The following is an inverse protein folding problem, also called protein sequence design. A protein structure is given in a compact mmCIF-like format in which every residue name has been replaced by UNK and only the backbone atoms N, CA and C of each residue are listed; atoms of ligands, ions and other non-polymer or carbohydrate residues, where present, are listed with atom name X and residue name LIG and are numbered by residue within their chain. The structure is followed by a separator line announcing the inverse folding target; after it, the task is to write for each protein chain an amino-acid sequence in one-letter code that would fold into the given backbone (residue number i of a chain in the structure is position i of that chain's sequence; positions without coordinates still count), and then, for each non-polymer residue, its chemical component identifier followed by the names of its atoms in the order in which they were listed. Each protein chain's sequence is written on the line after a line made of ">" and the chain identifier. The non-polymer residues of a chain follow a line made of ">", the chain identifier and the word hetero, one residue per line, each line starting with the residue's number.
data_IF_261253149545
#
_entry.id   IF_261253149545
#
_cell.length_a   1.000
_cell.length_b   1.000
_cell.length_c   1.000
_cell.angle_alpha   90.00
_cell.angle_beta   90.00
_cell.angle_gamma   90.00
#
_symmetry.space_group_name_H-M   'P 1'
#
loop_
_entity.id
_entity.type
_entity.pdbx_description
1 polymer ?
#
# COMPACT_ATOMS: atom_id res chain seq x y z
N UNK A 1 18.64 -6.34 7.56
CA UNK A 1 17.68 -6.03 6.84
C UNK A 1 17.24 -6.08 6.12
N UNK A 2 16.26 -6.13 5.50
CA UNK A 2 15.78 -5.81 3.78
C UNK A 2 15.82 -4.20 3.60
N UNK A 3 16.04 -3.81 2.45
CA UNK A 3 16.20 -2.01 2.79
C UNK A 3 14.95 -2.23 2.56
N UNK A 4 14.06 -2.33 2.83
CA UNK A 4 12.65 -1.60 2.37
C UNK A 4 12.27 -1.85 4.07
N UNK A 5 12.27 -3.00 4.75
CA UNK A 5 11.82 -2.88 6.34
C UNK A 5 12.82 -2.35 6.52
N UNK A 6 14.13 -1.54 6.93
CA UNK A 6 14.84 -0.38 6.92
C UNK A 6 14.27 0.96 7.03
N UNK A 7 13.82 0.82 5.68
CA UNK A 7 13.36 2.59 5.02
C UNK A 7 11.82 2.51 6.35
N UNK A 8 10.64 1.35 6.43
CA UNK A 8 9.36 0.85 7.38
C UNK A 8 10.14 1.31 8.43
N UNK A 9 11.24 0.72 9.13
CA UNK A 9 11.30 0.76 10.29
C UNK A 9 11.79 2.89 11.13
N UNK A 10 12.53 3.48 10.07
CA UNK A 10 13.00 5.05 9.93
C UNK A 10 11.64 5.47 9.71
N UNK A 11 10.68 5.07 8.75
CA UNK A 11 9.02 6.00 8.47
C UNK A 11 8.62 6.11 9.78
N UNK A 12 8.58 4.75 10.36
CA UNK A 12 7.85 4.43 11.62
C UNK A 12 8.69 5.34 12.92
N UNK A 13 9.63 5.68 12.89
CA UNK A 13 10.68 6.14 13.83
C UNK A 13 10.10 7.78 14.05
N UNK A 14 10.54 8.29 12.43
CA UNK A 14 10.10 9.66 12.24
C UNK A 14 8.96 9.43 12.67
N UNK A 15 7.60 8.97 12.04
CA UNK A 15 6.19 9.29 12.61
C UNK A 15 6.02 9.36 14.22
N UNK A 16 6.23 7.73 14.83
CA UNK A 16 6.11 8.34 16.44
C UNK A 16 6.86 9.78 16.75
N UNK A 17 8.06 9.91 16.71
CA UNK A 17 8.50 11.66 17.16
C UNK A 17 7.99 12.40 16.84
N UNK A 18 7.34 12.18 15.68
CA UNK A 18 6.79 13.66 15.33
C UNK A 18 5.34 13.30 14.65
N UNK A 19 4.62 12.67 15.14
CA UNK A 19 2.83 12.50 14.96
C UNK A 19 2.10 13.24 14.22
N UNK A 20 2.46 14.71 14.66
CA UNK A 20 1.48 15.62 13.92
C UNK A 20 1.96 15.87 12.06
N UNK A 21 3.59 15.97 11.89
CA UNK A 21 3.54 15.97 10.52
C UNK A 21 2.68 15.01 9.17
N UNK A 22 2.91 13.35 10.27
CA UNK A 22 2.33 12.71 9.38
C UNK A 22 0.74 12.37 8.92
N UNK A 23 0.52 13.56 10.38
CA UNK A 23 -1.58 13.60 10.50
C UNK A 23 -1.69 14.69 9.30
N UNK A 24 -0.84 15.88 9.31
CA UNK A 24 -1.05 16.76 8.56
C UNK A 24 -1.14 16.21 7.10
N UNK A 25 -0.26 15.75 6.67
CA UNK A 25 -0.21 15.17 5.62
C UNK A 25 -1.13 14.26 5.10
N UNK A 26 -1.61 13.25 5.50
CA UNK A 26 -2.56 12.48 5.52
C UNK A 26 -4.23 12.86 5.78
N UNK A 27 -4.01 13.77 6.70
CA UNK A 27 -5.33 14.66 6.09
C UNK A 27 -5.41 15.86 5.11
N UNK A 28 -4.74 16.01 4.96
CA UNK A 28 -4.42 17.05 3.38
C UNK A 28 -4.61 16.05 1.89
N UNK A 29 -4.22 14.58 2.28
CA UNK A 29 -4.41 13.58 1.36
C UNK A 29 -6.14 13.25 1.12
N UNK A 30 -5.71 12.83 2.46
CA UNK A 30 -8.39 12.26 2.70
C UNK A 30 -9.05 13.45 2.43
N UNK A 31 -8.56 15.03 2.54
CA UNK A 31 -9.29 16.10 2.01
C UNK A 31 -9.92 16.14 0.52
N UNK A 32 -8.98 15.31 -0.06
CA UNK A 32 -8.85 15.32 -1.62
C UNK A 32 -10.09 14.53 -2.09
N UNK A 33 -10.19 14.00 -1.40
CA UNK A 33 -11.80 13.27 -1.93
C UNK A 33 -12.81 14.32 -1.93
N UNK A 34 -13.25 15.15 -1.41
CA UNK A 34 -13.79 16.45 -1.74
C UNK A 34 -13.51 17.03 -2.90
N UNK A 35 -12.21 16.44 -3.85
CA UNK A 35 -12.46 17.31 -5.36
C UNK A 35 -12.76 15.89 -6.19
N UNK A 36 -12.25 14.34 -5.89
CA UNK A 36 -12.65 13.44 -6.54
C UNK A 36 -12.47 12.25 -5.60
N UNK A 37 -13.42 11.15 -5.93
CA UNK A 37 -13.41 9.63 -5.44
C UNK A 37 -12.13 9.31 -5.80
N UNK A 38 -10.95 9.73 -6.70
CA UNK A 38 -10.19 8.70 -7.60
C UNK A 38 -8.70 9.29 -7.59
N UNK A 39 -8.99 10.76 -7.05
CA UNK A 39 -7.81 11.50 -7.37
C UNK A 39 -6.84 11.18 -5.57
N UNK A 40 -7.37 10.55 -4.26
CA UNK A 40 -6.61 10.59 -3.47
C UNK A 40 -5.37 9.51 -3.61
N UNK A 41 -5.58 8.41 -4.19
CA UNK A 41 -4.31 7.52 -4.40
C UNK A 41 -3.32 8.38 -5.07
N UNK A 42 -3.81 9.10 -6.11
CA UNK A 42 -2.30 9.36 -7.48
C UNK A 42 -1.61 10.70 -6.22
N UNK A 43 -2.26 11.53 -5.34
CA UNK A 43 -2.44 12.93 -4.41
C UNK A 43 -1.54 12.18 -3.63
N UNK A 44 -1.90 10.76 -2.69
CA UNK A 44 -0.65 9.71 -1.65
C UNK A 44 0.52 10.10 -2.66
N UNK A 45 0.74 9.15 -3.77
CA UNK A 45 1.64 9.35 -4.27
C UNK A 45 2.64 10.37 -4.05
N UNK A 46 2.34 11.64 -4.82
CA UNK A 46 2.47 13.09 -4.89
C UNK A 46 3.33 13.46 -3.63
N UNK A 47 2.64 13.17 -2.43
CA UNK A 47 2.25 13.52 -0.76
C UNK A 47 3.23 12.53 -0.11
N UNK A 48 3.15 11.86 -0.63
CA UNK A 48 4.48 11.01 0.12
C UNK A 48 5.99 11.01 -0.19
N UNK A 49 6.04 10.83 -1.65
CA UNK A 49 7.37 10.69 -2.42
C UNK A 49 7.96 12.69 -1.20
N UNK A 50 7.12 13.35 -1.57
CA UNK A 50 7.40 14.55 -1.01
C UNK A 50 7.79 15.18 0.67
N UNK A 51 7.11 14.19 1.30
CA UNK A 51 7.09 13.90 2.48
C UNK A 51 8.44 12.98 2.94
N UNK A 52 8.85 12.13 2.31
CA UNK A 52 9.98 11.56 2.21
C UNK A 52 11.22 12.50 1.96
N UNK A 53 11.17 13.33 1.03
CA UNK A 53 12.60 14.41 0.57
C UNK A 53 12.35 15.42 1.36
N UNK A 54 10.98 15.56 2.28
CA UNK A 54 10.98 16.74 3.42
C UNK A 54 11.60 16.61 4.32
N UNK A 55 11.34 15.37 4.92
CA UNK A 55 11.43 14.85 6.47
C UNK A 55 12.12 13.62 6.85
N UNK A 56 13.21 13.14 5.75
CA UNK A 56 13.69 11.60 6.22
C UNK A 56 14.89 12.10 5.50
N UNK A 57 16.21 12.63 6.38
CA UNK A 57 17.37 13.05 5.82
C UNK A 57 18.32 11.87 5.13
N UNK A 58 17.94 11.20 5.59
CA UNK A 58 18.72 10.01 4.99
C UNK A 58 17.72 9.11 3.64
N UNK A 59 16.89 9.50 3.62
CA UNK A 59 16.24 8.99 2.30
C UNK A 59 15.90 9.93 1.64
N UNK A 60 15.90 9.75 -0.22
CA UNK A 60 15.21 10.35 -1.08
C UNK A 60 13.89 9.80 -1.71
N UNK A 61 12.73 10.27 -2.24
CA UNK A 61 11.91 9.89 -2.95
C UNK A 61 12.18 10.33 -4.36
N UNK A 62 11.11 9.78 -5.24
CA UNK A 62 10.76 9.66 -6.87
C UNK A 62 9.99 9.59 -6.84
N UNK A 63 9.14 10.84 -7.38
CA UNK A 63 7.36 9.84 -8.01
C UNK A 63 8.28 9.08 -9.78
N UNK A 64 7.45 8.35 -9.81
CA UNK A 64 7.93 7.27 -11.15
C UNK A 64 6.67 7.07 -11.95
N UNK A 65 5.67 7.46 -11.20
CA UNK A 65 4.24 7.07 -12.20
C UNK A 65 4.27 7.56 -13.75
N UNK A 66 3.21 7.17 -14.05
CA UNK A 66 2.76 6.54 -15.92
C UNK A 66 3.41 7.43 -17.28
N UNK A 67 4.08 8.95 -16.49
CA UNK A 67 4.69 9.47 -17.48
C UNK A 67 6.18 9.25 -17.76
N UNK A 68 6.82 8.50 -16.68
CA UNK A 68 8.33 8.73 -17.09
C UNK A 68 8.47 7.00 -17.52
N UNK A 69 7.97 6.55 -17.06
CA UNK A 69 8.18 5.02 -17.48
C UNK A 69 7.07 4.25 -18.17
N UNK A 70 7.61 4.70 -19.72
CA UNK A 70 6.23 4.14 -20.66
C UNK A 70 6.23 2.39 -20.79
N UNK A 71 7.07 1.97 -20.03
CA UNK A 71 6.89 0.12 -20.22
C UNK A 71 6.18 -0.25 -18.89
N UNK A 72 4.85 -0.64 -19.09
CA UNK A 72 4.05 -1.44 -18.61
C UNK A 72 4.66 -2.46 -17.93
N UNK A 73 6.01 -2.58 -17.52
CA UNK A 73 6.63 -3.57 -16.47
C UNK A 73 5.99 -3.72 -15.12
N UNK A 74 6.72 -2.43 -15.03
CA UNK A 74 6.50 -1.94 -13.23
C UNK A 74 4.96 -1.19 -12.68
N UNK A 75 5.03 -1.89 -11.67
CA UNK A 75 3.33 -1.29 -11.12
C UNK A 75 3.69 -0.42 -9.72
N UNK A 76 5.02 -0.18 -9.42
CA UNK A 76 5.29 0.73 -8.26
C UNK A 76 5.32 2.13 -8.91
N UNK A 77 5.04 2.98 -7.62
CA UNK A 77 4.40 4.80 -7.99
C UNK A 77 6.02 5.72 -7.60
N UNK A 78 6.43 4.88 -6.36
CA UNK A 78 7.93 5.50 -6.12
C UNK A 78 9.12 4.51 -6.27
N UNK A 79 10.14 5.78 -6.57
CA UNK A 79 11.22 4.81 -6.31
C UNK A 79 11.83 5.71 -5.05
N UNK A 80 12.40 4.84 -3.97
CA UNK A 80 13.00 5.36 -2.70
C UNK A 80 14.33 4.97 -2.84
N UNK A 81 15.50 6.26 -2.56
CA UNK A 81 16.83 5.79 -2.33
C UNK A 81 17.40 6.03 -1.15
N UNK A 82 18.04 5.31 -0.29
CA UNK A 82 18.97 5.31 0.55
C UNK A 82 19.92 6.58 0.36
N UNK A 83 20.25 7.82 0.76
CA UNK A 83 20.99 8.75 0.79
C UNK A 83 22.37 8.22 1.23
N UNK A 84 22.76 7.23 1.79
CA UNK A 84 24.30 6.93 2.44
C UNK A 84 24.71 6.09 2.11
N UNK A 85 23.59 4.38 1.69
CA UNK A 85 23.98 3.34 0.94
C UNK A 85 24.07 3.57 -0.66
N UNK A 86 23.43 4.18 -1.17
CA UNK A 86 22.81 4.84 -2.56
C UNK A 86 22.13 3.26 -3.31
N UNK A 87 21.78 2.78 -2.70
CA UNK A 87 20.45 1.48 -2.96
C UNK A 87 19.47 2.23 -3.14
N UNK A 88 18.14 1.43 -4.00
CA UNK A 88 17.30 2.52 -4.48
C UNK A 88 16.24 0.81 -4.61
N UNK A 89 14.80 1.13 -4.26
CA UNK A 89 14.17 0.43 -4.50
C UNK A 89 12.59 0.85 -4.80
N UNK A 90 11.54 -0.06 -5.49
CA UNK A 90 10.89 0.32 -6.13
C UNK A 90 9.29 0.31 -4.93
N UNK A 91 8.55 1.03 -4.40
CA UNK A 91 7.36 1.02 -3.59
C UNK A 91 5.94 1.40 -4.39
N UNK A 92 5.10 0.89 -4.44
CA UNK A 92 4.13 0.69 -4.67
C UNK A 92 3.05 1.22 -3.40
N UNK A 93 2.35 2.44 -3.42
CA UNK A 93 1.62 3.23 -2.93
C UNK A 93 0.02 2.60 -2.95
N UNK A 94 -0.89 2.33 -2.00
CA UNK A 94 -2.05 1.55 -1.66
C UNK A 94 -2.75 2.59 -1.04
N UNK A 95 -4.20 2.88 -1.28
CA UNK A 95 -5.41 3.86 -0.73
C UNK A 95 -6.12 3.26 -1.07
N UNK A 96 -6.86 2.08 0.30
CA UNK A 96 -7.51 1.92 0.66
C UNK A 96 -8.41 1.45 1.51
N UNK A 97 -9.96 1.63 1.24
CA UNK A 97 -10.54 1.44 2.51
C UNK A 97 -10.20 0.26 3.63
N UNK A 98 -11.21 0.88 4.86
CA UNK A 98 -10.41 -0.99 5.63
C UNK A 98 -11.36 -1.59 5.25
N UNK A 99 -10.77 -3.02 4.77
CA UNK A 99 -11.35 -4.13 4.12
C UNK A 99 -10.57 -4.62 3.02
N UNK A 100 -10.76 -5.29 1.96
CA UNK A 100 -10.25 -6.10 1.57
C UNK A 100 -9.06 -4.92 0.71
N UNK A 101 -8.00 -5.62 0.37
CA UNK A 101 -6.73 -5.21 -0.18
C UNK A 101 -5.74 -5.96 -0.88
N UNK A 102 -5.45 -5.29 -2.10
CA UNK A 102 -4.79 -6.35 -3.03
C UNK A 102 -3.27 -5.81 -2.91
N UNK A 103 -2.39 -6.85 -2.74
CA UNK A 103 -0.91 -6.53 -2.80
C UNK A 103 -0.77 -6.85 -3.58
N UNK A 104 -0.81 -7.69 -4.54
CA UNK A 104 -0.09 -7.93 -5.69
C UNK A 104 -1.62 -8.29 -6.94
N UNK A 105 -1.04 -7.70 -8.28
CA UNK A 105 -1.48 -7.99 -9.17
C UNK A 105 -1.15 -9.46 -10.16
N UNK A 106 -2.20 -10.25 -10.54
CA UNK A 106 -1.48 -11.17 -11.02
C UNK A 106 -1.46 -11.35 -12.62
N UNK A 107 -0.30 -10.01 -12.76
CA UNK A 107 -0.77 -9.97 -14.27
C UNK A 107 -1.16 -11.20 -15.51
N UNK A 108 0.15 -11.83 -15.26
CA UNK A 108 0.06 -13.38 -16.29
C UNK A 108 -0.79 -14.35 -15.25
N UNK A 109 -1.20 -14.24 -14.55
CA UNK A 109 -2.96 -15.15 -14.30
C UNK A 109 -1.50 -16.29 -14.00
N UNK A 110 -0.90 -16.57 -12.98
CA UNK A 110 0.28 -17.32 -12.41
C UNK A 110 -0.18 -18.37 -11.14
N UNK A 111 -0.28 -17.28 -10.19
CA UNK A 111 -0.47 -18.02 -8.79
C UNK A 111 -2.23 -19.18 -9.00
N UNK A 112 -3.12 -18.75 -9.01
CA UNK A 112 -4.57 -19.53 -9.02
C UNK A 112 -4.54 -20.62 -9.79
N UNK A 113 -4.01 -20.74 -11.16
CA UNK A 113 -4.01 -21.88 -11.55
C UNK A 113 -2.62 -22.89 -10.79
N UNK A 114 -1.76 -22.56 -10.35
CA UNK A 114 -0.76 -22.90 -9.77
C UNK A 114 -1.10 -23.53 -8.56
N UNK A 115 -1.79 -23.09 -7.54
CA UNK A 115 -2.54 -23.47 -6.59
C UNK A 115 -3.55 -24.63 -6.98
N UNK A 116 -4.48 -24.44 -7.72
CA UNK A 116 -5.26 -25.47 -8.75
C UNK A 116 -4.42 -27.02 -8.92
N UNK A 117 -3.21 -26.55 -9.24
CA UNK A 117 -2.38 -27.93 -9.55
C UNK A 117 -1.67 -28.42 -8.57
N UNK A 118 -1.44 -27.91 -7.25
CA UNK A 118 -1.27 -28.03 -5.93
C UNK A 118 -1.59 -28.71 -5.55
N UNK A 119 -2.90 -28.62 -5.06
CA UNK A 119 -4.19 -28.78 -4.31
C UNK A 119 -4.71 -29.86 -5.18
N UNK A 120 -4.41 -30.35 -6.24
CA UNK A 120 -4.82 -31.89 -6.98
C UNK A 120 -6.12 -32.41 -6.75
N UNK A 121 -7.14 -31.34 -6.71
CA UNK A 121 -8.32 -31.62 -6.65
C UNK A 121 -9.00 -31.91 -5.52
N UNK A 122 -7.95 -31.52 -4.64
CA UNK A 122 -8.88 -31.38 -2.94
C UNK A 122 -9.45 -29.84 -2.78
N UNK A 123 -10.02 -29.77 -1.83
CA UNK A 123 -10.73 -28.75 -1.65
C UNK A 123 -9.73 -27.74 0.06
N UNK A 124 -8.75 -28.82 0.58
CA UNK A 124 -8.15 -28.08 1.42
C UNK A 124 -6.99 -28.77 1.50
N UNK A 125 -5.75 -28.07 2.00
CA UNK A 125 -3.91 -28.53 2.00
C UNK A 125 -3.76 -28.05 3.18
N UNK A 126 -3.54 -28.82 3.96
CA UNK A 126 -2.51 -28.60 5.15
C UNK A 126 -1.43 -28.94 5.52
N UNK A 127 -0.44 -28.34 5.90
CA UNK A 127 0.82 -28.26 6.29
C UNK A 127 1.96 -27.27 6.15
N UNK A 128 2.87 -26.71 6.90
CA UNK A 128 3.34 -25.47 6.44
C UNK A 128 4.42 -25.96 5.72
N UNK A 129 5.29 -26.81 5.70
CA UNK A 129 6.16 -26.70 4.40
C UNK A 129 5.83 -26.96 3.12
N UNK A 130 4.53 -28.01 3.26
CA UNK A 130 3.79 -28.15 1.87
C UNK A 130 3.77 -26.66 1.15
N UNK A 131 2.79 -25.24 2.10
CA UNK A 131 2.38 -24.61 1.78
C UNK A 131 3.55 -23.48 1.19
N UNK A 132 4.76 -23.33 2.85
CA UNK A 132 6.11 -22.97 1.97
C UNK A 132 6.63 -22.48 1.09
N UNK A 133 6.33 -24.13 0.58
CA UNK A 133 7.30 -24.52 -1.13
C UNK A 133 6.36 -24.28 -1.79
N UNK A 134 5.10 -24.19 -1.67
CA UNK A 134 3.92 -23.30 -3.01
C UNK A 134 4.45 -21.81 -3.12
N UNK A 135 4.69 -21.05 -1.74
CA UNK A 135 5.30 -19.77 -1.86
C UNK A 135 6.49 -19.26 -2.28
N UNK A 136 7.21 -20.15 -2.12
CA UNK A 136 8.80 -20.18 -2.42
C UNK A 136 8.56 -20.38 -3.86
N UNK A 137 7.65 -20.60 -4.87
CA UNK A 137 7.62 -21.19 -6.23
C UNK A 137 7.71 -19.81 -7.02
N UNK A 138 8.19 -20.37 -8.41
CA UNK A 138 8.75 -19.30 -9.60
C UNK A 138 6.95 -18.29 -9.67
N UNK A 139 5.74 -19.53 -9.84
CA UNK A 139 4.46 -18.90 -9.57
C UNK A 139 3.91 -17.45 -8.83
N UNK A 140 5.14 -17.81 -7.24
CA UNK A 140 4.27 -16.77 -5.99
C UNK A 140 5.74 -15.58 -6.14
N UNK A 141 6.34 -15.59 -7.35
CA UNK A 141 7.96 -14.90 -6.88
C UNK A 141 8.07 -13.87 -6.90
N UNK A 142 7.02 -12.98 -7.34
CA UNK A 142 6.48 -11.71 -7.36
C UNK A 142 6.22 -11.14 -5.75
N UNK A 143 5.50 -12.09 -5.06
CA UNK A 143 5.64 -11.81 -3.65
C UNK A 143 6.98 -11.44 -2.90
N UNK A 144 8.09 -11.78 -3.94
CA UNK A 144 9.96 -11.81 -3.18
C UNK A 144 9.94 -10.21 -3.11
N UNK A 145 9.89 -9.87 -3.94
CA UNK A 145 9.99 -8.57 -4.74
C UNK A 145 8.95 -7.06 -4.40
N UNK A 146 8.13 -7.22 -3.62
CA UNK A 146 7.00 -6.86 -3.04
C UNK A 146 6.51 -5.65 -2.13
N UNK A 147 7.60 -4.12 -2.45
CA UNK A 147 7.32 -3.40 -1.61
C UNK A 147 5.98 -2.77 -1.57
N UNK A 148 5.40 -2.30 -0.70
CA UNK A 148 4.05 -2.10 -0.68
C UNK A 148 3.46 -1.43 0.79
N UNK A 149 3.47 0.50 0.38
CA UNK A 149 2.71 1.25 1.19
C UNK A 149 1.49 1.38 1.81
N UNK A 150 0.23 0.77 2.09
CA UNK A 150 -0.52 0.76 2.42
C UNK A 150 -1.26 2.34 3.06
N UNK A 151 -2.06 2.90 2.55
CA UNK A 151 -2.65 3.82 3.39
C UNK A 151 -4.12 3.33 3.68
N UNK A 152 -4.70 2.72 4.40
CA UNK A 152 -6.07 2.82 5.35
C UNK A 152 -6.60 3.27 5.90
N UNK A 153 -7.74 3.88 5.32
CA UNK A 153 -8.65 4.78 5.52
C UNK A 153 -10.10 3.86 5.83
N UNK A 154 -10.64 4.49 7.04
CA UNK A 154 -12.35 4.80 7.46
C UNK A 154 -12.93 5.98 7.30
N UNK A 155 -13.02 5.97 6.42
CA UNK A 155 -14.23 7.30 5.39
C UNK A 155 -15.26 7.43 6.78
N UNK A 156 -15.89 6.40 7.57
CA UNK A 156 -17.44 6.39 8.21
C UNK A 156 -16.38 7.46 9.41
N UNK A 157 -15.76 7.10 10.06
CA UNK A 157 -14.81 7.63 11.16
C UNK A 157 -13.36 9.01 11.16
N UNK A 158 -13.95 9.44 9.84
CA UNK A 158 -12.50 10.38 9.18
C UNK A 158 -11.19 9.61 9.95
N UNK A 159 -10.52 8.53 9.77
CA UNK A 159 -9.40 7.83 10.18
C UNK A 159 -8.55 7.30 9.64
N UNK A 160 -7.47 6.99 9.44
CA UNK A 160 -6.73 6.62 8.50
C UNK A 160 -5.27 6.00 9.13
N UNK A 161 -4.78 5.07 8.78
CA UNK A 161 -3.34 4.46 9.00
C UNK A 161 -2.63 3.64 8.14
N UNK A 162 -1.25 4.01 8.36
CA UNK A 162 -0.41 3.07 7.53
C UNK A 162 -0.32 1.79 7.90
N UNK A 163 -0.88 0.90 7.14
CA UNK A 163 -0.72 -0.64 7.65
C UNK A 163 0.23 -1.64 6.58
N UNK A 164 1.01 -2.11 6.66
CA UNK A 164 1.84 -2.81 6.18
C UNK A 164 1.94 -4.20 6.58
N UNK A 165 1.82 -4.93 5.44
CA UNK A 165 1.66 -6.74 5.31
C UNK A 165 3.07 -7.23 6.12
N UNK A 166 2.84 -8.02 7.03
CA UNK A 166 3.78 -8.91 7.05
C UNK A 166 3.84 -10.27 6.40
N UNK A 167 4.43 -9.96 5.61
CA UNK A 167 4.89 -11.30 4.56
C UNK A 167 5.50 -12.35 5.28
N UNK A 168 6.38 -11.99 5.86
CA UNK A 168 7.58 -13.16 6.83
C UNK A 168 6.42 -13.87 8.24
N UNK A 169 5.91 -12.80 8.75
CA UNK A 169 4.59 -13.34 9.56
C UNK A 169 3.72 -14.55 9.09
N UNK A 170 2.95 -13.93 7.96
CA UNK A 170 2.08 -14.61 7.46
C UNK A 170 2.72 -16.36 6.88
N UNK A 171 4.17 -16.36 5.86
CA UNK A 171 4.52 -17.29 5.53
C UNK A 171 5.00 -18.21 6.55
N UNK A 172 5.34 -18.04 8.25
CA UNK A 172 5.65 -18.39 9.30
C UNK A 172 4.18 -19.48 9.87
N UNK A 173 3.31 -18.41 9.63
CA UNK A 173 2.53 -18.82 10.33
C UNK A 173 1.17 -19.72 9.44
N UNK A 174 0.88 -19.93 8.48
CA UNK A 174 0.08 -20.10 7.48
C UNK A 174 0.12 -21.50 7.57
N UNK A 175 -1.02 -22.45 8.38
CA UNK A 175 -1.15 -24.18 8.21
C UNK A 175 -1.78 -24.51 6.92
N UNK A 176 -2.95 -23.63 6.33
CA UNK A 176 -4.19 -24.09 5.52
C UNK A 176 -4.44 -23.30 4.60
N UNK A 177 -4.55 -24.19 3.04
CA UNK A 177 -4.95 -23.93 2.16
C UNK A 177 -6.42 -24.04 2.03
N UNK A 178 -7.33 -23.43 1.66
CA UNK A 178 -9.20 -23.96 1.32
C UNK A 178 -9.32 -22.89 0.10
N UNK A 179 -9.89 -23.90 -0.88
CA UNK A 179 -10.85 -23.48 -1.98
C UNK A 179 -11.86 -23.03 -1.52
N UNK A 180 -12.46 -22.08 -1.55
CA UNK A 180 -13.61 -21.36 -1.38
C UNK A 180 -14.71 -21.38 -2.87
N UNK A 181 -15.61 -21.88 -3.23
CA UNK A 181 -16.54 -21.94 -4.25
C UNK A 181 -17.44 -20.53 -3.99
N UNK A 182 -18.13 -20.82 -5.29
CA UNK A 182 -18.47 -19.55 -5.72
C UNK A 182 -19.84 -19.27 -4.91
N UNK A 183 -20.42 -18.03 -4.51
CA UNK A 183 -21.28 -17.59 -3.63
C UNK A 183 -21.78 -16.99 -2.76
N UNK A 184 -22.64 -16.12 -2.26
CA UNK A 184 -23.41 -15.14 -1.59
C UNK A 184 -23.36 -13.92 -1.81
N UNK A 185 -22.17 -13.87 -2.19
CA UNK A 185 -22.06 -12.46 -3.13
C UNK A 185 -20.09 -12.30 -3.90
N UNK A 186 -20.36 -13.66 -4.09
CA UNK A 186 -18.39 -13.82 -4.69
C UNK A 186 -18.90 -14.96 -6.21
N UNK A 187 -18.60 -13.95 -7.36
CA UNK A 187 -18.45 -15.04 -8.50
C UNK A 187 -17.32 -15.75 -8.97
N UNK A 188 -16.61 -15.65 -8.15
CA UNK A 188 -15.35 -16.82 -8.82
C UNK A 188 -14.52 -17.08 -7.57
N UNK A 189 -14.05 -18.36 -7.63
CA UNK A 189 -13.34 -18.84 -6.36
C UNK A 189 -12.40 -18.53 -5.88
N UNK A 190 -11.80 -18.62 -4.50
CA UNK A 190 -10.58 -18.47 -4.26
C UNK A 190 -9.88 -18.95 -3.49
N UNK A 191 -8.90 -19.35 -3.47
CA UNK A 191 -8.32 -19.72 -2.46
C UNK A 191 -7.64 -18.91 -0.92
N UNK A 192 -8.20 -19.35 -0.12
CA UNK A 192 -8.05 -18.75 1.24
C UNK A 192 -6.74 -19.78 2.56
N UNK A 193 -6.01 -18.53 2.86
CA UNK A 193 -4.87 -18.75 3.38
C UNK A 193 -5.39 -18.97 4.86
N UNK A 194 -4.61 -20.11 5.97
CA UNK A 194 -5.36 -19.47 7.40
C UNK A 194 -4.27 -20.12 8.39
N UNK A 195 -4.15 -19.37 9.29
CA UNK A 195 -3.09 -20.00 10.59
C UNK A 195 -4.06 -21.53 11.10
N UNK A 196 -2.91 -21.90 12.23
CA UNK A 196 -3.67 -23.06 13.01
C UNK A 196 -4.43 -22.85 13.89
N UNK A 197 -4.91 -21.70 13.78
CA UNK A 197 -6.14 -21.29 14.69
C UNK A 197 -7.45 -20.90 13.48
N UNK A 198 -7.32 -21.04 12.35
CA UNK A 198 -8.40 -21.12 11.58
C UNK A 198 -8.79 -19.53 11.11
N UNK A 199 -7.89 -18.50 11.68
CA UNK A 199 -7.63 -17.25 11.76
C UNK A 199 -7.34 -17.06 9.99
N UNK A 200 -8.58 -15.78 9.25
CA UNK A 200 -7.94 -15.48 7.85
C UNK A 200 -6.19 -15.16 8.19
N UNK A 201 -5.77 -15.05 6.83
CA UNK A 201 -4.68 -13.99 6.75
C UNK A 201 -4.38 -13.82 5.51
N UNK A 202 -4.97 -14.68 4.49
CA UNK A 202 -4.74 -13.96 2.92
C UNK A 202 -5.35 -14.47 1.81
N UNK A 203 -5.98 -14.23 0.74
CA UNK A 203 -6.50 -15.11 -0.04
C UNK A 203 -5.78 -14.72 -1.78
N UNK A 204 -5.86 -15.84 -2.14
CA UNK A 204 -5.49 -15.99 -3.72
C UNK A 204 -6.77 -15.54 -4.45
N UNK A 205 -7.08 -14.85 -5.40
CA UNK A 205 -8.31 -14.75 -5.95
C UNK A 205 -8.67 -14.65 -7.54
N UNK A 206 -9.40 -16.00 -7.91
CA UNK A 206 -9.33 -16.03 -9.79
C UNK A 206 -10.53 -14.71 -10.10
N UNK A 207 -9.76 -14.00 -11.39
CA UNK A 207 -11.09 -13.23 -11.64
C UNK A 207 -11.55 -13.82 -13.08
N UNK A 208 -10.69 -15.11 -13.95
CA UNK A 208 -11.03 -15.54 -15.16
C UNK A 208 -10.16 -15.01 -16.12
N UNK A 209 -10.87 -15.42 -17.53
CA UNK A 209 -10.02 -14.34 -18.63
C UNK A 209 -10.72 -12.99 -19.02
N UNK A 210 -12.16 -12.58 -18.53
CA UNK A 210 -12.83 -11.80 -18.39
C UNK A 210 -12.99 -10.52 -17.20
N UNK A 211 -12.10 -11.44 -16.09
CA UNK A 211 -12.37 -10.15 -15.30
C UNK A 211 -11.07 -8.60 -15.81
N UNK A 212 -11.55 -7.96 -14.83
CA UNK A 212 -10.19 -6.69 -14.68
C UNK A 212 -8.79 -7.36 -13.88
N UNK A 213 -7.88 -7.05 -14.23
CA UNK A 213 -6.28 -7.26 -13.82
C UNK A 213 -6.27 -7.06 -12.03
N UNK A 214 -7.62 -5.99 -11.92
CA UNK A 214 -7.50 -5.56 -10.41
C UNK A 214 -8.65 -5.95 -9.71
N UNK A 215 -8.72 -7.27 -10.37
CA UNK A 215 -10.09 -8.39 -9.29
C UNK A 215 -8.95 -9.48 -9.15
N UNK A 216 -7.96 -9.54 -10.00
CA UNK A 216 -6.87 -10.92 -9.80
C UNK A 216 -5.35 -11.14 -9.22
N UNK A 217 -5.06 -11.89 -8.68
CA UNK A 217 -3.82 -11.68 -7.06
C UNK A 217 -4.02 -12.24 -6.28
N UNK A 218 -2.80 -11.30 -5.39
CA UNK A 218 -2.57 -11.73 -4.03
C UNK A 218 -3.31 -10.22 -3.79
N UNK A 219 -4.20 -11.33 -2.36
CA UNK A 219 -5.11 -10.39 -1.87
C UNK A 219 -5.06 -10.58 -0.32
N UNK A 220 -5.66 -9.56 0.98
CA UNK A 220 -5.46 -9.71 2.04
C UNK A 220 -6.74 -8.55 2.58
N UNK A 221 -7.56 -8.51 3.94
CA UNK A 221 -8.23 -8.06 4.08
C UNK A 221 -7.75 -7.19 5.63
N UNK A 222 -7.91 -5.69 5.84
CA UNK A 222 -7.05 -5.07 7.20
C UNK A 222 -7.67 -5.48 8.07
N UNK A 223 -9.33 -5.53 8.23
CA UNK A 223 -9.94 -6.16 9.15
C UNK A 223 -10.20 -6.90 9.27
N UNK A 224 -9.83 -8.47 8.88
CA UNK A 224 -9.69 -9.29 9.04
C UNK A 224 -8.22 -10.31 9.30
N UNK A 225 -7.74 -9.58 8.82
CA UNK A 225 -6.32 -9.94 9.27
C UNK A 225 -5.45 -9.08 9.53
N UNK A 226 -5.86 -8.14 10.52
CA UNK A 226 -5.27 -6.93 11.29
C UNK A 226 -3.77 -7.45 12.44
N UNK A 227 -3.72 -8.46 12.95
CA UNK A 227 -2.88 -9.17 13.26
C UNK A 227 -1.70 -9.59 12.24
N UNK A 228 -1.75 -9.28 11.15
CA UNK A 228 -1.10 -9.70 10.17
C UNK A 228 -0.19 -8.20 9.48
N UNK A 229 -0.93 -7.27 10.11
CA UNK A 229 -0.45 -5.54 9.75
C UNK A 229 0.30 -4.73 10.59
N UNK A 230 1.76 -4.49 10.56
CA UNK A 230 2.05 -3.48 11.28
C UNK A 230 2.02 -1.31 10.74
N UNK A 231 1.53 -1.37 12.02
CA UNK A 231 0.92 -0.15 11.58
C UNK A 231 2.29 1.15 11.98
N UNK A 232 2.32 1.30 10.98
CA UNK A 232 3.25 2.67 11.00
C UNK A 232 2.91 4.23 11.44
N UNK A 233 2.33 4.55 11.92
CA UNK A 233 1.40 4.98 12.36
C UNK A 233 0.92 5.08 14.10
N UNK A 234 1.23 3.91 14.39
CA UNK A 234 1.25 3.76 15.76
C UNK A 234 -0.48 3.40 15.91
N UNK A 235 -1.32 3.54 15.43
CA UNK A 235 -2.36 3.06 15.30
C UNK A 235 -3.34 3.88 14.43
N UNK A 236 -4.89 4.11 14.49
CA UNK A 236 -6.13 4.98 13.98
C UNK A 236 -5.92 6.39 14.34
N UNK A 237 -5.25 6.79 13.00
CA UNK A 237 -4.71 8.78 13.26
C UNK A 237 -6.11 9.47 12.80
N UNK A 238 -6.84 10.06 13.45
CA UNK A 238 -8.34 10.87 12.99
C UNK A 238 -7.41 12.03 12.47
N UNK A 239 -8.38 12.30 10.95
CA UNK A 239 -8.27 13.48 10.25
C UNK A 239 -9.72 14.14 10.11
N UNK A 240 -9.09 15.67 9.87
CA UNK A 240 -10.31 16.39 9.22
C UNK A 240 -9.65 16.88 8.35
N UNK A 241 -10.91 17.44 7.13
CA UNK A 241 -11.51 18.16 6.18
C UNK A 241 -10.38 19.52 5.75
N UNK A 242 -9.72 19.68 5.18
CA UNK A 242 -9.13 21.04 4.71
C UNK A 242 -9.65 22.23 3.61
N UNK A 243 -10.54 22.96 4.11
CA UNK A 243 -11.41 23.36 3.02
C UNK A 243 -10.53 24.35 2.32
N UNK A 244 -9.36 24.88 2.82
CA UNK A 244 -8.30 25.61 2.87
C UNK A 244 -7.09 25.57 1.26
N UNK A 245 -7.28 23.79 2.06
CA UNK A 245 -6.20 23.13 0.58
C UNK A 245 -7.13 23.35 -0.40
N UNK A 246 -8.75 22.73 -0.43
CA UNK A 246 -9.32 22.83 -1.82
C UNK A 246 -9.52 23.83 -2.18
N UNK A 247 -9.33 25.29 -1.70
CA UNK A 247 -9.39 26.79 -2.23
C UNK A 247 -8.18 27.00 -2.73
N UNK A 248 -6.91 26.43 -2.55
CA UNK A 248 -5.76 26.35 -2.73
C UNK A 248 -5.27 25.59 -4.40
N UNK A 249 -5.83 24.39 -4.33
CA UNK A 249 -5.91 23.78 -5.77
C UNK A 249 -7.04 24.90 -6.73
N UNK A 250 -7.98 25.07 -6.10
CA UNK A 250 -9.22 25.99 -6.68
C UNK A 250 -8.65 26.92 -7.55
N UNK A 251 -7.58 27.59 -7.04
CA UNK A 251 -6.61 28.97 -7.41
C UNK A 251 -5.74 28.25 -8.68
N UNK A 252 -4.70 27.07 -7.82
CA UNK A 252 -4.12 26.65 -8.71
C UNK A 252 -4.20 26.41 -10.28
N UNK A 253 -6.07 26.20 -10.14
CA UNK A 253 -6.20 25.57 -11.95
C UNK A 253 -6.75 26.80 -12.59
N UNK A 254 -6.24 28.05 -11.79
CA UNK A 254 -6.75 29.08 -12.47
C UNK A 254 -5.48 30.46 -12.73
N UNK A 255 -4.27 29.86 -12.15
CA UNK A 255 -3.63 30.75 -12.17
C UNK A 255 -2.07 30.23 -13.09
N UNK A 256 -1.03 31.50 -12.95
CA UNK A 256 -0.55 31.35 -14.08
C UNK A 256 1.03 30.92 -13.51
N UNK A 257 1.71 30.14 -14.32
CA UNK A 257 3.04 29.48 -13.58
C UNK A 257 3.69 30.40 -12.70
N UNK A 258 3.82 31.55 -12.91
CA UNK A 258 4.29 32.74 -11.99
C UNK A 258 3.93 33.17 -10.59
N UNK A 259 2.60 32.68 -10.48
CA UNK A 259 1.50 32.39 -9.27
C UNK A 259 2.16 31.49 -8.82
N UNK A 260 1.80 30.29 -9.58
CA UNK A 260 2.29 28.95 -8.38
C UNK A 260 3.94 29.05 -8.02
N UNK A 261 4.88 29.21 -8.70
CA UNK A 261 6.28 29.87 -8.07
C UNK A 261 6.04 30.59 -7.14
N UNK A 262 5.36 31.42 -6.92
CA UNK A 262 5.26 32.73 -5.96
C UNK A 262 4.38 31.56 -4.83
N UNK A 263 3.51 30.76 -4.95
CA UNK A 263 2.69 29.78 -3.69
C UNK A 263 3.54 28.73 -3.40
N UNK A 264 4.65 28.26 -4.16
CA UNK A 264 5.59 26.91 -3.75
C UNK A 264 6.52 27.60 -2.59
N UNK A 265 7.27 29.15 -2.84
CA UNK A 265 8.35 29.49 -1.95
C UNK A 265 7.73 29.50 -0.81
N UNK A 266 5.70 30.09 -0.52
CA UNK A 266 5.49 30.30 0.76
C UNK A 266 5.21 29.18 1.08
N UNK A 267 4.84 27.94 0.99
CA UNK A 267 4.49 26.72 1.35
C UNK A 267 5.98 26.00 1.61
N UNK A 268 7.14 26.94 0.98
CA UNK A 268 8.48 26.12 1.30
C UNK A 268 8.85 26.52 2.64
N UNK A 269 8.22 27.54 2.71
CA UNK A 269 8.71 27.79 3.65
C UNK A 269 8.13 27.84 5.56
N UNK A 270 7.02 27.40 4.63
CA UNK A 270 6.09 26.92 6.08
C UNK A 270 6.18 25.36 6.10
N UNK A 271 6.80 24.65 5.64
CA UNK A 271 7.59 23.63 5.46
C UNK A 271 8.88 23.53 6.14
N UNK A 272 9.48 24.50 6.11
CA UNK A 272 10.69 24.43 6.92
C UNK A 272 10.18 25.14 8.53
N UNK A 273 9.12 25.91 9.13
CA UNK A 273 8.78 26.22 9.93
C UNK A 273 8.10 24.88 10.59
N UNK A 274 7.51 24.14 10.19
CA UNK A 274 7.03 22.71 10.43
C UNK A 274 7.97 21.54 10.95
N UNK A 275 9.22 21.65 9.92
CA UNK A 275 10.70 20.94 10.76
C UNK A 275 10.80 21.41 12.19
N UNK A 276 11.16 23.00 12.19
CA UNK A 276 11.40 23.16 13.13
C UNK A 276 10.72 22.48 14.92
N UNK A 277 9.73 22.48 14.62
CA UNK A 277 8.93 22.44 15.28
C UNK A 277 8.95 21.53 16.07
N UNK A 278 9.12 20.26 15.01
CA UNK A 278 8.87 18.87 15.23
C UNK A 278 10.56 17.95 15.99
#
# INVERSE_FOLDING_TARGET
>A
MDDYKEFLHRLKTLISKNPNLVKITLSNIFTMRLIGNKTHGDLAEIALTEFINQYMYDYKAEHIGKSKYRSKEFEEDIKIINEISKQSFLVSIKAYGHGPLQLSTDKNFKMFPALQKFMAGKEVLIGNDKILKILESENFAVLKNLNILPLVYDEVGKRCNIMVFDFDKMKNEVEKIKLEGEGKNRKYPVFKFYNRRDEYICEVRYGGKDANALQRGFWTHTKNAEGYFESLTGGWIEYSDNEVLVRLFRYALVTSGEGHKKAIKVLAKDIEKLKKLS
#
